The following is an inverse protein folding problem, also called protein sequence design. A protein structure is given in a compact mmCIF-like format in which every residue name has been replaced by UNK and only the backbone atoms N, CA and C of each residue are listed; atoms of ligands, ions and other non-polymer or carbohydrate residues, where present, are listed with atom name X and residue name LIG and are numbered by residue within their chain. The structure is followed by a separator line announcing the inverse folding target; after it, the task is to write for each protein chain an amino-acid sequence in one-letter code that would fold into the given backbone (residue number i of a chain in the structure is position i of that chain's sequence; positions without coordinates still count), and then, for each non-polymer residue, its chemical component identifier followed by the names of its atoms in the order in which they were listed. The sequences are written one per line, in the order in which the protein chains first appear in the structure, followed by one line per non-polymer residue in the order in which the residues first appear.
data_IF_271969131667
#
_entry.id   IF_271969131667
#
_cell.length_a   1.000
_cell.length_b   1.000
_cell.length_c   1.000
_cell.angle_alpha   90.00
_cell.angle_beta   90.00
_cell.angle_gamma   90.00
#
_symmetry.space_group_name_H-M   'P 1'
#
loop_
_entity.id
_entity.type
_entity.pdbx_description
1 polymer ?
#
# COMPACT_ATOMS: atom_id res chain seq x y z
N UNK A 1 -6.49 -2.87 -10.49
CA UNK A 1 -5.41 -3.60 -9.62
C UNK A 1 -4.96 -3.57 -7.62
N UNK A 2 -5.51 -4.79 -7.27
CA UNK A 2 -5.52 -4.40 -6.20
C UNK A 2 -4.46 -5.93 -5.48
N UNK A 3 -4.08 -5.10 -4.27
CA UNK A 3 -3.44 -6.65 -3.83
C UNK A 3 -3.55 -6.23 -1.86
N UNK A 4 -3.88 -7.51 -1.23
CA UNK A 4 -4.45 -7.05 0.01
C UNK A 4 -2.57 -7.55 0.37
N UNK A 5 -2.09 -6.21 1.15
CA UNK A 5 -0.74 -5.63 1.27
C UNK A 5 -0.11 -7.05 2.77
N UNK A 6 -1.48 -6.84 3.71
CA UNK A 6 -0.98 -7.36 4.93
C UNK A 6 -0.70 -8.92 4.69
N UNK A 7 -1.82 -9.63 3.77
CA UNK A 7 -1.61 -10.85 3.43
C UNK A 7 -0.50 -11.11 2.69
N UNK A 8 0.37 -10.31 2.20
CA UNK A 8 1.37 -10.93 1.03
C UNK A 8 2.50 -10.20 2.15
N UNK A 9 2.52 -9.66 2.54
CA UNK A 9 3.23 -9.54 4.36
C UNK A 9 3.52 -10.77 5.37
N UNK A 10 2.43 -10.93 5.45
CA UNK A 10 2.48 -12.54 6.42
C UNK A 10 2.68 -14.03 6.06
N UNK A 11 2.56 -13.72 4.15
CA UNK A 11 2.85 -14.71 3.37
C UNK A 11 5.17 -14.78 3.48
N UNK A 12 5.42 -13.55 3.66
CA UNK A 12 6.96 -13.26 3.41
C UNK A 12 7.29 -13.51 5.26
N UNK A 13 6.21 -13.52 5.98
CA UNK A 13 6.87 -13.54 7.41
C UNK A 13 7.12 -15.11 7.60
N UNK A 14 6.10 -16.17 6.87
CA UNK A 14 5.99 -17.53 6.72
C UNK A 14 6.83 -18.01 5.98
N UNK A 15 7.21 -17.51 4.28
CA UNK A 15 8.13 -18.66 3.34
C UNK A 15 9.51 -17.88 3.74
N UNK A 16 9.92 -16.51 4.26
CA UNK A 16 11.20 -16.13 4.21
C UNK A 16 11.10 -14.88 5.52
N UNK A 17 11.43 -15.34 6.53
CA UNK A 17 11.18 -14.54 8.30
C UNK A 17 12.61 -13.95 8.58
N UNK A 18 13.82 -14.17 7.75
CA UNK A 18 14.46 -12.92 7.38
C UNK A 18 14.26 -11.95 6.64
N UNK A 19 13.98 -12.13 5.31
CA UNK A 19 13.56 -10.73 4.39
C UNK A 19 12.51 -10.08 5.17
N UNK A 20 11.15 -10.37 5.82
CA UNK A 20 10.50 -10.12 6.42
C UNK A 20 10.87 -9.20 8.00
N UNK A 21 12.29 -9.69 8.86
CA UNK A 21 12.61 -9.09 9.41
C UNK A 21 13.15 -7.84 9.14
N UNK A 22 13.97 -8.13 8.23
CA UNK A 22 15.08 -6.84 7.41
C UNK A 22 13.55 -5.81 7.18
N UNK A 23 12.98 -6.01 6.57
CA UNK A 23 11.32 -5.27 6.29
C UNK A 23 10.60 -4.61 7.10
N UNK A 24 10.72 -5.06 8.21
CA UNK A 24 10.16 -4.54 9.50
C UNK A 24 11.36 -3.61 10.42
N UNK A 25 12.72 -3.72 10.53
CA UNK A 25 13.42 -3.02 10.76
C UNK A 25 14.01 -1.71 9.92
N UNK A 26 14.34 -1.73 8.86
CA UNK A 26 14.93 -0.95 7.69
C UNK A 26 13.95 0.09 7.53
N UNK A 27 14.43 1.31 7.66
CA UNK A 27 13.37 2.40 7.37
C UNK A 27 14.22 3.13 6.31
N UNK A 28 12.69 3.56 5.55
CA UNK A 28 12.85 3.72 4.15
C UNK A 28 12.12 5.30 4.25
N UNK A 29 12.47 6.34 4.22
CA UNK A 29 12.18 7.71 3.69
C UNK A 29 11.52 8.16 2.54
N UNK A 30 9.99 8.28 2.93
CA UNK A 30 8.95 8.69 1.61
C UNK A 30 8.67 10.20 1.93
N UNK A 31 8.01 10.47 0.70
CA UNK A 31 8.25 12.03 0.66
C UNK A 31 7.20 12.55 -0.23
N UNK A 32 6.50 13.83 -0.02
CA UNK A 32 5.73 14.52 -0.69
C UNK A 32 5.96 15.90 -0.94
N UNK A 33 6.21 16.43 -2.07
CA UNK A 33 6.69 17.27 -3.08
C UNK A 33 5.94 17.79 -3.57
N UNK A 34 4.73 19.10 -3.36
CA UNK A 34 3.73 19.24 -4.83
C UNK A 34 3.10 20.64 -3.81
N UNK A 35 2.38 20.94 -4.63
CA UNK A 35 1.10 22.25 -4.52
C UNK A 35 1.69 22.55 -2.89
N UNK A 36 3.20 23.32 -2.53
CA UNK A 36 3.55 23.74 -1.76
C UNK A 36 3.92 23.39 -0.46
N UNK A 37 3.54 21.88 -0.38
CA UNK A 37 3.74 20.93 0.43
C UNK A 37 5.72 20.11 0.49
N UNK A 38 5.97 19.90 0.98
CA UNK A 38 7.15 19.07 1.27
C UNK A 38 7.23 18.14 2.13
N UNK A 39 6.68 17.22 2.61
CA UNK A 39 6.15 16.23 3.55
C UNK A 39 7.47 15.22 3.62
N UNK A 40 8.15 14.71 4.48
CA UNK A 40 9.03 13.45 4.98
C UNK A 40 8.58 12.64 6.16
N UNK A 41 8.31 11.70 5.60
CA UNK A 41 7.70 10.19 6.56
C UNK A 41 9.27 9.31 6.70
N UNK A 42 9.84 8.53 7.51
CA UNK A 42 10.56 7.88 7.54
C UNK A 42 10.00 6.30 8.21
N UNK A 43 9.74 5.27 7.73
CA UNK A 43 8.96 4.31 8.38
C UNK A 43 9.63 2.99 7.04
N UNK A 44 9.43 1.88 8.48
CA UNK A 44 10.04 0.18 7.24
C UNK A 44 8.56 0.02 6.31
N UNK A 45 9.16 -0.62 5.27
CA UNK A 45 8.47 -0.87 4.64
C UNK A 45 7.04 -2.28 4.90
N UNK A 46 7.41 -2.61 6.23
CA UNK A 46 6.13 -3.41 6.98
C UNK A 46 6.03 -2.97 8.15
N UNK A 47 5.08 -2.49 8.38
CA UNK A 47 4.95 -2.28 10.13
C UNK A 47 3.98 -3.16 11.14
N UNK A 48 4.81 -3.38 12.20
CA UNK A 48 4.19 -4.28 12.73
C UNK A 48 3.46 -3.65 14.13
N UNK A 49 2.20 -4.18 14.60
CA UNK A 49 1.73 -3.63 16.27
C UNK A 49 2.44 -3.25 16.87
N UNK A 50 1.35 -2.45 18.25
CA UNK A 50 2.43 -2.18 19.22
C UNK A 50 2.19 -3.46 20.09
N UNK A 51 1.22 -4.33 20.27
CA UNK A 51 0.64 -5.33 20.94
C UNK A 51 0.93 -6.64 20.08
N UNK A 52 1.03 -7.40 21.01
CA UNK A 52 1.13 -9.19 20.72
C UNK A 52 -0.26 -9.43 20.15
N UNK A 53 -0.76 -10.25 19.30
CA UNK A 53 -1.61 -10.92 19.10
C UNK A 53 -2.22 -11.88 19.88
N UNK A 54 -3.03 -13.05 19.58
CA UNK A 54 -3.30 -14.41 20.55
C UNK A 54 -1.81 -15.29 20.49
N UNK A 55 -1.29 -14.93 19.32
CA UNK A 55 -0.26 -16.02 19.40
C UNK A 55 1.28 -15.49 19.88
N UNK A 56 0.93 -14.36 20.85
CA UNK A 56 2.04 -14.03 20.90
C UNK A 56 3.10 -13.11 19.66
N UNK A 57 2.81 -13.17 18.76
CA UNK A 57 3.45 -12.40 17.63
C UNK A 57 2.68 -10.84 17.33
N UNK A 58 3.82 -9.96 16.95
CA UNK A 58 3.24 -8.54 16.82
C UNK A 58 2.41 -8.90 15.19
N UNK A 59 1.31 -8.28 14.98
CA UNK A 59 0.69 -8.66 13.54
C UNK A 59 1.29 -7.50 12.76
N UNK A 60 1.26 -7.62 11.45
CA UNK A 60 1.00 -7.05 10.49
C UNK A 60 0.01 -5.37 10.71
N UNK A 61 0.41 -4.22 10.84
CA UNK A 61 -0.10 -2.89 11.07
C UNK A 61 -0.90 -2.11 9.80
N UNK A 62 0.33 -1.84 8.64
CA UNK A 62 0.38 -1.29 7.79
C UNK A 62 1.12 -1.83 6.85
N UNK A 63 1.49 -1.92 5.84
CA UNK A 63 2.71 -1.65 4.42
C UNK A 63 2.55 -0.67 4.40
N UNK A 64 3.95 0.20 3.91
CA UNK A 64 4.75 1.17 3.57
C UNK A 64 4.87 1.14 2.15
N UNK A 65 4.14 0.86 1.13
CA UNK A 65 4.59 0.33 -0.12
C UNK A 65 4.46 1.47 -1.71
N UNK A 66 5.20 2.41 -1.75
CA UNK A 66 4.77 3.72 -2.80
C UNK A 66 6.31 3.78 -3.59
N UNK A 67 6.36 3.19 -4.85
CA UNK A 67 7.45 3.36 -5.44
C UNK A 67 7.50 5.00 -5.93
N UNK A 68 6.42 5.59 -6.29
CA UNK A 68 6.75 7.29 -6.69
C UNK A 68 6.82 7.79 -5.85
N UNK A 69 6.77 7.93 -4.33
CA UNK A 69 6.48 8.61 -3.44
C UNK A 69 7.84 8.06 -2.34
N UNK A 70 8.34 7.34 -2.55
CA UNK A 70 9.80 6.72 -2.15
C UNK A 70 11.00 7.18 -2.73
N UNK A 71 11.51 8.17 -1.37
CA UNK A 71 12.85 9.12 -1.53
C UNK A 71 13.83 8.17 -1.83
N UNK A 72 15.21 8.53 -2.60
CA UNK A 72 16.11 7.83 -2.84
C UNK A 72 16.96 6.89 -1.42
N UNK A 73 16.99 5.75 -1.82
CA UNK A 73 17.33 4.71 -0.23
C UNK A 73 18.76 5.83 0.00
N UNK A 74 19.20 5.48 1.10
CA UNK A 74 20.37 5.93 2.14
C UNK A 74 21.44 5.02 1.46
N UNK A 75 22.86 5.55 1.32
CA UNK A 75 23.89 4.86 1.25
C UNK A 75 24.15 3.51 1.65
N UNK A 76 24.07 3.97 3.34
CA UNK A 76 23.73 3.03 4.18
C UNK A 76 22.81 2.02 4.15
N UNK A 77 21.73 1.78 3.43
CA UNK A 77 21.04 1.09 3.15
C UNK A 77 21.67 -0.60 2.70
N UNK A 78 21.50 -1.53 4.10
CA UNK A 78 22.12 -2.88 4.14
C UNK A 78 21.59 -3.89 2.54
N UNK A 79 22.47 -3.93 1.81
CA UNK A 79 22.41 -4.89 0.72
C UNK A 79 21.42 -5.64 1.16
N UNK A 80 21.24 -6.51 2.34
CA UNK A 80 19.66 -7.36 2.08
C UNK A 80 18.48 -6.95 2.50
N UNK A 81 18.48 -5.42 2.18
CA UNK A 81 17.36 -4.70 2.43
C UNK A 81 16.68 -5.16 0.81
N UNK A 82 17.11 -5.10 0.02
CA UNK A 82 17.47 -5.11 -1.69
C UNK A 82 16.70 -6.46 -1.57
N UNK A 83 17.19 -7.20 -1.31
CA UNK A 83 16.87 -9.08 -1.63
C UNK A 83 15.54 -9.26 -0.88
N UNK A 84 15.37 -8.48 0.21
CA UNK A 84 13.54 -8.66 1.11
C UNK A 84 13.20 -8.06 0.49
N UNK A 85 13.46 -6.62 -0.44
CA UNK A 85 12.19 -5.78 -1.12
C UNK A 85 11.66 -6.76 -2.08
N UNK A 86 12.89 -7.46 -2.82
CA UNK A 86 12.69 -8.27 -4.15
C UNK A 86 11.90 -9.60 -3.75
N UNK A 87 11.86 -10.26 -2.80
CA UNK A 87 11.40 -10.88 -2.51
C UNK A 87 9.44 -10.70 -2.10
N UNK A 88 9.72 -9.30 -1.69
CA UNK A 88 8.44 -9.37 -1.06
C UNK A 88 7.34 -8.34 -2.55
N UNK A 89 8.04 -8.34 -3.44
CA UNK A 89 7.55 -7.54 -4.62
C UNK A 89 6.58 -8.97 -5.48
N UNK A 90 8.07 -9.82 -5.70
CA UNK A 90 7.72 -11.41 -5.88
C UNK A 90 5.94 -11.71 -5.59
N UNK A 91 5.82 -11.89 -4.12
CA UNK A 91 4.75 -12.32 -3.64
C UNK A 91 3.54 -11.20 -4.19
N UNK A 92 4.09 -10.03 -4.10
CA UNK A 92 3.09 -8.85 -4.35
C UNK A 92 2.49 -9.06 -5.95
N UNK A 93 3.41 -9.54 -6.38
CA UNK A 93 3.17 -9.29 -8.27
C UNK A 93 2.85 -10.57 -8.59
N UNK A 94 2.68 -11.51 -7.34
CA UNK A 94 2.00 -13.16 -7.77
C UNK A 94 0.36 -12.96 -8.18
N UNK A 95 0.12 -13.66 -9.60
CA UNK A 95 -1.00 -13.91 -9.65
C UNK A 95 -2.26 -13.94 -9.10
N UNK A 96 -2.20 -15.32 -8.00
CA UNK A 96 -2.81 -15.67 -6.83
C UNK A 96 -3.27 -13.76 -6.46
N UNK A 97 -2.45 -13.37 -5.65
CA UNK A 97 -2.38 -12.09 -5.15
C UNK A 97 -3.37 -10.75 -5.55
N UNK A 98 -2.97 -10.73 -6.53
CA UNK A 98 -3.58 -9.73 -7.45
C UNK A 98 -5.03 -10.21 -7.91
N UNK A 99 -5.93 -9.20 -7.11
CA UNK A 99 -7.03 -8.86 -7.88
C UNK A 99 -7.36 -7.60 -8.66
N UNK A 100 -7.75 -7.84 -10.52
CA UNK A 100 -8.08 -7.72 -11.23
C UNK A 100 -9.37 -6.64 -11.53
N UNK A 101 -9.50 -5.68 -11.76
CA UNK A 101 -11.02 -5.03 -11.90
C UNK A 101 -11.02 -4.04 -13.24
N UNK A 102 -11.95 -3.99 -13.66
CA UNK A 102 -11.96 -3.14 -14.96
C UNK A 102 -13.56 -2.56 -14.61
N UNK A 103 -12.73 -0.99 -13.92
CA UNK A 103 -14.02 -0.08 -12.97
C UNK A 103 -14.86 0.56 -14.59
N UNK A 104 -16.17 0.51 -14.52
CA UNK A 104 -16.71 0.73 -15.44
C UNK A 104 -17.28 2.95 -14.95
N UNK A 105 -18.22 3.24 -15.74
CA UNK A 105 -18.54 4.56 -15.57
C UNK A 105 -19.93 4.28 -14.59
N UNK A 106 -19.63 5.23 -13.24
CA UNK A 106 -20.73 4.49 -12.46
C UNK A 106 -19.92 3.82 -11.09
N UNK A 107 -19.02 3.26 -11.14
CA UNK A 107 -18.46 1.80 -10.41
C UNK A 107 -18.20 2.97 -9.55
N UNK A 108 -17.86 2.36 -8.30
CA UNK A 108 -17.11 3.25 -6.72
C UNK A 108 -16.48 1.86 -5.88
N UNK A 109 -15.24 2.64 -5.72
CA UNK A 109 -14.54 1.43 -4.89
C UNK A 109 -14.09 2.25 -3.45
N UNK A 110 -13.95 1.44 -2.81
CA UNK A 110 -13.70 1.71 -1.19
C UNK A 110 -12.60 0.62 -0.26
N UNK A 111 -11.69 1.09 -0.07
CA UNK A 111 -10.85 0.49 0.26
C UNK A 111 -10.00 0.71 1.96
N UNK A 112 -9.27 0.12 2.27
CA UNK A 112 -8.51 0.84 3.57
C UNK A 112 -7.43 1.48 2.71
N UNK A 113 -6.37 2.30 2.45
CA UNK A 113 -5.63 2.54 1.75
C UNK A 113 -4.07 2.26 2.47
N UNK A 114 -4.22 1.57 3.76
CA UNK A 114 -2.88 1.25 4.56
C UNK A 114 -2.85 -0.23 4.16
N UNK A 115 -4.04 -1.08 3.86
CA UNK A 115 -3.90 -2.41 3.98
C UNK A 115 -3.76 -2.66 2.12
N UNK A 116 -4.56 -2.13 1.52
CA UNK A 116 -5.20 -2.87 0.21
C UNK A 116 -3.78 -1.57 -0.93
N UNK A 117 -2.81 -2.33 -0.96
CA UNK A 117 -1.76 -1.77 -2.11
C UNK A 117 -2.50 -1.62 -3.86
N UNK A 118 -2.43 -0.41 -4.25
CA UNK A 118 -3.10 -0.19 -6.00
C UNK A 118 -2.56 0.00 -6.59
N UNK A 119 -2.63 -0.13 -7.93
CA UNK A 119 -2.62 0.17 -9.12
C UNK A 119 -2.87 0.37 -10.63
N UNK A 120 -2.76 1.35 -11.09
CA UNK A 120 -3.31 1.13 -12.78
C UNK A 120 -2.32 0.60 -13.62
N UNK A 121 -3.04 -0.41 -14.87
CA UNK A 121 -2.58 -0.77 -15.75
C UNK A 121 -2.90 0.14 -16.82
N UNK A 122 -1.36 -0.14 -17.79
CA UNK A 122 -1.11 0.75 -19.15
C UNK A 122 -2.52 0.79 -19.62
N UNK A 123 -3.28 2.05 -20.62
CA UNK A 123 -3.97 2.07 -21.57
C UNK A 123 -3.46 3.20 -22.26
N UNK A 124 -4.69 2.32 -23.70
CA UNK A 124 -4.38 3.10 -24.62
C UNK A 124 -5.08 4.10 -25.33
N UNK A 125 -5.08 5.01 -25.17
CA UNK A 125 -5.70 6.33 -25.46
C UNK A 125 -6.93 5.96 -27.00
N UNK A 126 -7.62 5.71 -27.05
CA UNK A 126 -8.75 6.16 -28.24
C UNK A 126 -8.45 7.06 -29.28
N UNK A 127 -8.39 8.23 -28.62
CA UNK A 127 -7.88 9.56 -29.69
C UNK A 127 -6.08 10.02 -28.97
N UNK A 128 -5.47 9.49 -29.42
CA UNK A 128 -4.14 9.96 -29.61
C UNK A 128 -4.14 11.40 -30.74
N UNK A 129 -3.84 12.28 -29.81
CA UNK A 129 -3.83 13.55 -30.35
C UNK A 129 -4.14 14.54 -29.89
N UNK A 130 -5.50 14.56 -29.18
CA UNK A 130 -6.75 15.62 -28.16
C UNK A 130 -5.83 15.66 -27.26
N UNK A 131 -4.98 17.23 -26.72
CA UNK A 131 -4.49 17.36 -25.39
C UNK A 131 -5.57 17.83 -24.53
N UNK A 132 -6.33 17.33 -24.79
CA UNK A 132 -8.00 18.32 -23.60
C UNK A 132 -8.57 16.82 -23.25
N UNK A 133 -8.99 15.47 -23.21
CA UNK A 133 -10.00 14.85 -22.86
C UNK A 133 -9.50 13.91 -22.83
N UNK A 134 -9.51 13.10 -21.62
CA UNK A 134 -8.71 11.55 -21.55
C UNK A 134 -10.06 10.74 -21.29
N UNK A 135 -9.61 9.67 -22.19
CA UNK A 135 -10.54 8.69 -22.18
C UNK A 135 -10.62 8.40 -20.54
N UNK A 136 -10.21 8.16 -19.58
CA UNK A 136 -9.79 7.99 -18.53
C UNK A 136 -10.12 8.77 -17.38
N UNK A 137 -11.00 9.10 -16.63
CA UNK A 137 -11.57 10.04 -15.64
C UNK A 137 -11.87 9.09 -14.15
N UNK A 138 -11.08 9.40 -13.44
CA UNK A 138 -11.84 9.02 -12.08
C UNK A 138 -11.31 9.96 -10.99
N UNK A 139 -12.47 10.08 -10.25
CA UNK A 139 -12.22 11.15 -8.82
C UNK A 139 -12.19 10.12 -7.57
N UNK A 140 -11.73 10.47 -6.83
CA UNK A 140 -11.07 10.23 -5.56
C UNK A 140 -11.01 11.47 -4.47
N UNK A 141 -11.18 10.60 -3.25
CA UNK A 141 -10.92 11.22 -1.93
C UNK A 141 -10.67 10.94 -0.47
N UNK A 142 -9.89 11.07 0.29
CA UNK A 142 -9.05 10.47 1.25
C UNK A 142 -10.26 10.65 2.74
N UNK A 143 -10.62 9.48 3.49
CA UNK A 143 -11.43 9.73 4.44
C UNK A 143 -10.44 9.11 5.66
N UNK A 144 -10.86 9.96 7.01
CA UNK A 144 -9.60 9.68 8.23
C UNK A 144 -10.34 8.13 8.27
N UNK A 145 -9.84 7.14 8.47
CA UNK A 145 -10.05 5.80 9.40
C UNK A 145 -10.63 5.62 10.36
N UNK A 146 -10.16 6.79 11.19
CA UNK A 146 -10.59 7.11 12.51
C UNK A 146 -12.51 7.17 12.39
N UNK A 147 -12.28 8.40 11.54
CA UNK A 147 -14.07 8.79 11.29
C UNK A 147 -14.84 7.56 10.57
N UNK A 148 -14.16 6.98 9.82
CA UNK A 148 -15.16 5.86 9.16
C UNK A 148 -15.45 4.55 10.38
N UNK A 149 -14.61 4.30 11.38
CA UNK A 149 -14.78 3.44 12.59
C UNK A 149 -15.70 3.88 13.93
N UNK A 150 -15.26 5.12 13.82
CA UNK A 150 -16.51 6.26 14.88
C UNK A 150 -17.60 5.70 14.07
N UNK A 151 -18.45 6.39 13.34
CA UNK A 151 -19.38 6.54 12.46
C UNK A 151 -20.04 5.07 12.45
N UNK A 152 -19.39 3.62 12.18
CA UNK A 152 -19.40 2.69 12.31
C UNK A 152 -19.67 1.77 13.74
N UNK A 153 -19.56 2.32 15.06
CA UNK A 153 -19.85 1.97 16.02
C UNK A 153 -21.05 2.97 16.45
N UNK A 154 -21.29 3.76 15.67
CA UNK A 154 -22.66 4.89 16.42
C UNK A 154 -23.91 4.42 15.53
N UNK A 155 -24.25 3.83 13.98
CA UNK A 155 -24.61 2.89 13.58
C UNK A 155 -25.20 1.67 14.21
N UNK A 156 -23.94 0.98 14.65
CA UNK A 156 -24.32 -0.34 15.80
C UNK A 156 -25.17 -0.07 16.88
N UNK A 157 -24.75 0.88 17.20
CA UNK A 157 -25.11 0.87 18.55
C UNK A 157 -26.43 1.30 18.45
N UNK A 158 -27.45 1.85 17.32
CA UNK A 158 -28.60 1.94 17.10
C UNK A 158 -29.40 0.73 16.20
N UNK A 159 -28.99 -0.23 15.77
CA UNK A 159 -28.84 -1.67 15.76
C UNK A 159 -29.43 -2.46 16.61
#
# INVERSE_FOLDING_TARGET
MFVDALNAANTLRTSSPSHFNVLTTTPVSFHYINDGHHQHFDHPTIQLGSFPDETGALPVKYVNYSPPFQAPLRLSTPPQFYDALEAFVEILESPENRYEYLLREGDVVVFDNRRVLHARTAFISKNPGDDGDTDRWLKGCYVEAESVSDRARVLRSKA
#
